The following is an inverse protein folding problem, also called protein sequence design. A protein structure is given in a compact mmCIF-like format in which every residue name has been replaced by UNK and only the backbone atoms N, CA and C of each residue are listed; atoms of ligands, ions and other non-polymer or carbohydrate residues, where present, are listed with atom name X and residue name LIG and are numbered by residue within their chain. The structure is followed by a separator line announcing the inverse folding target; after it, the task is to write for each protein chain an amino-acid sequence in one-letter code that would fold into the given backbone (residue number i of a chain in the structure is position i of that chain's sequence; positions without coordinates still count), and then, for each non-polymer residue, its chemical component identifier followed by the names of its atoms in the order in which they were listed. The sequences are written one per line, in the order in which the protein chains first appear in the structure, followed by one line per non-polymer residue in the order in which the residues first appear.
data_IF_455587735175
#
_entry.id   IF_455587735175
#
_cell.length_a   1.000
_cell.length_b   1.000
_cell.length_c   1.000
_cell.angle_alpha   90.00
_cell.angle_beta   90.00
_cell.angle_gamma   90.00
#
_symmetry.space_group_name_H-M   'P 1'
#
loop_
_entity.id
_entity.type
_entity.pdbx_description
1 polymer ?
#
# COMPACT_ATOMS: atom_id res chain seq x y z
N UNK A 1 60.09 -4.85 23.86
CA UNK A 1 59.15 -4.57 22.39
C UNK A 1 57.47 -5.16 23.16
N UNK A 2 56.94 -4.25 24.07
CA UNK A 2 55.89 -4.37 24.83
C UNK A 2 54.90 -3.14 24.78
N UNK A 3 54.43 -3.02 23.88
CA UNK A 3 53.39 -2.07 23.78
C UNK A 3 51.95 -2.93 24.35
N UNK A 4 51.37 -2.71 25.61
CA UNK A 4 50.69 -3.62 26.31
C UNK A 4 49.30 -3.53 25.41
N UNK A 5 49.00 -4.74 25.84
CA UNK A 5 47.29 -5.42 25.41
C UNK A 5 46.16 -4.35 26.03
N UNK A 6 46.56 -3.87 26.56
CA UNK A 6 45.72 -2.53 27.44
C UNK A 6 45.49 -1.54 26.23
N UNK A 7 46.54 -0.80 25.16
CA UNK A 7 46.70 0.23 24.36
C UNK A 7 45.83 -0.29 23.61
N UNK A 8 45.53 -1.66 22.94
CA UNK A 8 44.50 -1.74 22.05
C UNK A 8 43.19 -2.14 21.85
N UNK A 9 43.02 -2.42 23.15
CA UNK A 9 41.50 -2.52 23.90
C UNK A 9 40.87 -0.84 24.45
N UNK A 10 42.30 0.21 24.72
CA UNK A 10 41.51 1.75 24.83
C UNK A 10 41.09 2.10 23.46
N UNK A 11 42.13 1.69 22.34
CA UNK A 11 41.87 2.28 21.27
C UNK A 11 40.52 1.70 20.51
N UNK A 12 40.16 0.50 20.60
CA UNK A 12 38.83 -0.31 20.28
C UNK A 12 37.86 0.44 20.69
N UNK A 13 37.86 0.76 22.33
CA UNK A 13 36.29 0.92 23.09
C UNK A 13 36.35 2.63 22.51
N UNK A 14 37.27 3.56 22.17
CA UNK A 14 37.18 4.83 21.85
C UNK A 14 36.58 4.51 19.91
N UNK A 15 37.01 3.78 19.45
CA UNK A 15 36.49 3.75 17.73
C UNK A 15 35.11 3.27 18.16
N UNK A 16 35.07 1.98 18.85
CA UNK A 16 33.54 1.68 19.14
C UNK A 16 32.60 2.76 19.76
N UNK A 17 32.97 3.43 20.78
CA UNK A 17 32.43 4.63 21.05
C UNK A 17 31.85 5.70 19.86
N UNK A 18 33.11 6.16 19.09
CA UNK A 18 32.63 7.12 17.83
C UNK A 18 31.67 6.48 17.17
N UNK A 19 31.89 5.39 16.80
CA UNK A 19 30.44 4.14 15.96
C UNK A 19 29.38 4.04 16.65
N UNK A 20 29.15 4.00 17.35
CA UNK A 20 28.09 4.12 18.39
C UNK A 20 27.13 5.25 18.19
N UNK A 21 28.17 6.29 18.82
CA UNK A 21 27.54 7.51 18.85
C UNK A 21 26.81 7.93 17.32
N UNK A 22 27.41 8.01 16.57
CA UNK A 22 27.43 8.50 15.02
C UNK A 22 26.19 7.21 14.27
N UNK A 23 26.07 6.03 14.94
CA UNK A 23 25.08 5.22 14.47
C UNK A 23 23.70 5.70 14.91
N UNK A 24 23.94 5.83 16.36
CA UNK A 24 22.72 6.34 17.03
C UNK A 24 22.09 7.37 16.82
N UNK A 25 22.85 8.93 15.95
CA UNK A 25 22.45 10.12 15.58
C UNK A 25 21.91 9.74 13.94
N UNK A 26 22.39 8.48 13.29
CA UNK A 26 22.00 8.51 11.87
C UNK A 26 19.90 7.72 11.94
N UNK A 27 19.73 7.05 13.06
CA UNK A 27 18.67 6.44 12.93
C UNK A 27 17.40 7.79 13.45
N UNK A 28 17.51 8.56 14.17
CA UNK A 28 16.55 9.72 13.63
C UNK A 28 16.46 10.42 12.61
N UNK A 29 17.86 10.49 12.08
CA UNK A 29 17.90 11.59 10.94
C UNK A 29 17.25 10.54 9.30
N UNK A 30 17.54 9.31 9.63
CA UNK A 30 16.88 8.09 8.38
C UNK A 30 15.23 8.64 8.60
N UNK A 31 14.83 8.16 9.72
CA UNK A 31 13.36 8.35 9.96
C UNK A 31 12.80 9.68 9.26
N UNK A 32 12.98 10.43 9.97
CA UNK A 32 12.92 12.27 9.44
C UNK A 32 13.16 12.23 8.07
N UNK A 33 14.18 11.62 7.53
CA UNK A 33 14.13 11.59 5.77
C UNK A 33 13.48 11.15 5.27
N UNK A 34 12.85 9.41 5.83
CA UNK A 34 11.60 8.94 5.13
C UNK A 34 10.77 9.79 5.44
N UNK A 35 10.49 9.92 6.86
CA UNK A 35 8.94 10.47 7.02
C UNK A 35 8.51 11.77 5.43
N UNK A 36 9.71 12.72 5.26
CA UNK A 36 9.00 14.08 4.58
C UNK A 36 9.10 13.42 3.10
N UNK A 37 9.67 12.14 2.56
CA UNK A 37 9.67 11.60 1.43
C UNK A 37 8.60 11.10 0.95
N UNK A 38 7.94 10.23 1.99
CA UNK A 38 6.65 9.66 2.21
C UNK A 38 5.45 10.45 1.88
N UNK A 39 5.80 11.92 2.93
CA UNK A 39 4.95 12.72 2.88
C UNK A 39 4.32 13.58 1.60
N UNK A 40 5.51 13.77 0.94
CA UNK A 40 5.68 14.50 -0.42
C UNK A 40 5.15 13.46 -1.47
N UNK A 41 5.70 11.85 -1.40
CA UNK A 41 4.84 11.38 -2.62
C UNK A 41 3.58 10.82 -2.15
N UNK A 42 2.82 10.56 -1.05
CA UNK A 42 1.97 10.06 -0.44
C UNK A 42 0.42 11.75 -0.67
N UNK A 43 0.94 12.83 -0.98
CA UNK A 43 0.10 14.09 -1.74
C UNK A 43 -0.25 13.87 -2.93
N UNK A 44 -1.39 13.98 -3.37
CA UNK A 44 -2.12 13.87 -4.50
C UNK A 44 -2.15 15.55 -5.09
N UNK A 45 -0.99 15.82 -5.49
CA UNK A 45 -0.15 16.92 -6.40
C UNK A 45 0.42 16.25 -7.51
N UNK A 46 0.09 17.49 -8.69
CA UNK A 46 0.46 17.12 -10.05
C UNK A 46 1.97 17.08 -9.98
N UNK A 47 2.48 15.92 -10.63
CA UNK A 47 3.72 15.57 -10.51
C UNK A 47 4.13 14.15 -9.31
N UNK A 48 3.51 14.47 -8.79
CA UNK A 48 3.78 12.64 -7.53
C UNK A 48 2.81 10.88 -8.60
N UNK A 49 3.89 9.81 -7.85
CA UNK A 49 3.16 8.86 -8.45
C UNK A 49 1.89 8.48 -8.04
N UNK A 50 1.54 9.25 -6.70
CA UNK A 50 0.00 8.92 -6.39
C UNK A 50 -0.52 9.60 -7.30
N UNK A 51 -0.36 10.97 -7.47
CA UNK A 51 -1.42 11.27 -8.82
C UNK A 51 -1.83 10.23 -10.32
N UNK A 52 -0.34 9.95 -10.72
CA UNK A 52 -0.54 9.54 -11.74
C UNK A 52 -1.32 8.10 -11.67
N UNK A 53 -1.02 7.18 -10.77
CA UNK A 53 -2.13 6.32 -10.24
C UNK A 53 -3.34 6.31 -10.17
N UNK A 54 -3.90 7.42 -9.46
CA UNK A 54 -5.14 8.03 -9.47
C UNK A 54 -5.62 8.27 -10.56
N UNK A 55 -4.79 9.12 -11.72
CA UNK A 55 -5.47 9.21 -12.60
C UNK A 55 -5.46 8.24 -13.91
N UNK A 56 -4.66 7.55 -13.93
CA UNK A 56 -4.57 6.08 -15.23
C UNK A 56 -4.27 4.98 -14.04
N UNK A 57 -5.51 3.71 -13.38
CA UNK A 57 -4.85 2.92 -12.72
C UNK A 57 -4.06 2.13 -13.06
N UNK A 58 -3.22 1.41 -12.61
CA UNK A 58 -2.00 0.49 -13.82
C UNK A 58 -3.06 -0.84 -13.78
N UNK A 59 -3.77 -1.28 -13.39
CA UNK A 59 -4.90 -2.53 -13.36
C UNK A 59 -5.71 -2.45 -14.20
N UNK A 60 -6.39 -2.71 -15.08
CA UNK A 60 -7.47 -3.29 -15.34
C UNK A 60 -8.63 -3.83 -14.09
N UNK A 61 -9.59 -3.08 -13.47
CA UNK A 61 -10.85 -3.46 -12.83
C UNK A 61 -11.89 -3.66 -13.43
N UNK A 62 -12.32 -5.17 -13.92
CA UNK A 62 -13.61 -5.67 -14.35
C UNK A 62 -14.20 -5.82 -13.20
N UNK A 63 -15.83 -5.47 -14.00
CA UNK A 63 -16.77 -5.56 -12.63
C UNK A 63 -17.82 -6.32 -13.63
N UNK A 64 -18.55 -7.54 -13.34
CA UNK A 64 -19.75 -8.22 -13.69
C UNK A 64 -20.40 -8.16 -13.20
N UNK A 65 -21.55 -7.67 -14.29
CA UNK A 65 -23.05 -7.41 -13.45
C UNK A 65 -24.04 -8.71 -13.96
N UNK A 66 -24.41 -9.01 -12.71
CA UNK A 66 -26.09 -10.22 -12.73
C UNK A 66 -27.00 -9.57 -12.60
N UNK A 67 -27.75 -9.67 -13.34
CA UNK A 67 -29.46 -9.29 -13.45
C UNK A 67 -30.40 -10.72 -13.33
N UNK A 68 -30.70 -10.75 -12.39
CA UNK A 68 -32.39 -11.56 -12.13
C UNK A 68 -33.26 -10.96 -13.33
N UNK A 69 -33.73 -11.88 -14.04
CA UNK A 69 -34.61 -11.92 -15.31
C UNK A 69 -35.95 -12.60 -14.46
N UNK A 70 -37.01 -11.84 -14.21
CA UNK A 70 -38.49 -12.46 -13.97
C UNK A 70 -38.75 -13.48 -15.39
N UNK A 71 -39.18 -14.67 -15.51
CA UNK A 71 -40.09 -15.21 -16.19
C UNK A 71 -40.97 -15.27 -16.70
N UNK A 72 -41.70 -15.45 -15.47
CA UNK A 72 -43.46 -14.98 -15.06
C UNK A 72 -43.52 -14.10 -14.09
N UNK A 73 -43.46 -12.95 -14.94
CA UNK A 73 -43.73 -11.29 -14.34
C UNK A 73 -45.75 -11.71 -14.24
N UNK A 74 -46.40 -11.86 -15.17
CA UNK A 74 -47.63 -11.79 -15.15
C UNK A 74 -48.61 -12.90 -13.55
N UNK A 75 -47.89 -14.38 -13.26
CA UNK A 75 -48.16 -14.70 -12.33
C UNK A 75 -47.67 -14.45 -10.62
N UNK A 76 -46.38 -13.98 -11.29
CA UNK A 76 -46.20 -13.00 -9.76
C UNK A 76 -47.00 -11.84 -9.40
N UNK A 77 -47.47 -11.21 -10.59
CA UNK A 77 -48.34 -9.79 -10.36
C UNK A 77 -49.93 -10.22 -9.73
N UNK A 78 -50.43 -11.30 -10.12
CA UNK A 78 -51.62 -11.16 -10.18
C UNK A 78 -52.18 -12.43 -8.89
N UNK A 79 -51.13 -13.54 -9.00
CA UNK A 79 -51.54 -14.76 -8.23
C UNK A 79 -50.18 -14.84 -6.98
N UNK A 80 -49.13 -13.89 -6.81
CA UNK A 80 -48.50 -13.95 -5.63
C UNK A 80 -47.60 -15.22 -6.08
N UNK A 81 -47.36 -15.47 -6.80
CA UNK A 81 -46.72 -17.02 -7.20
C UNK A 81 -45.52 -17.12 -6.98
N UNK A 82 -44.62 -18.10 -6.82
CA UNK A 82 -43.23 -17.94 -7.06
C UNK A 82 -42.50 -17.41 -8.27
N UNK A 83 -41.50 -16.46 -8.21
CA UNK A 83 -41.04 -15.86 -9.20
C UNK A 83 -39.78 -16.66 -9.79
N UNK A 84 -39.69 -16.97 -11.26
CA UNK A 84 -38.82 -17.63 -11.41
C UNK A 84 -38.24 -16.96 -12.30
N UNK A 85 -37.08 -16.87 -12.04
CA UNK A 85 -35.46 -16.05 -12.08
C UNK A 85 -34.57 -17.03 -12.88
N UNK A 86 -34.35 -15.92 -14.01
CA UNK A 86 -33.12 -16.07 -15.08
C UNK A 86 -32.23 -15.58 -14.55
N UNK A 87 -30.88 -15.81 -14.16
CA UNK A 87 -29.95 -15.54 -14.39
C UNK A 87 -29.22 -15.14 -15.78
N UNK A 88 -29.00 -14.01 -16.11
CA UNK A 88 -28.47 -13.16 -16.81
C UNK A 88 -26.85 -12.77 -16.57
N UNK A 89 -26.08 -12.98 -17.21
CA UNK A 89 -24.49 -11.86 -17.34
C UNK A 89 -25.27 -10.93 -18.22
N UNK A 90 -25.11 -10.00 -18.17
CA UNK A 90 -25.37 -8.67 -19.37
C UNK A 90 -23.90 -8.29 -19.44
N UNK A 91 -22.83 -8.22 -20.44
CA UNK A 91 -21.99 -7.77 -20.76
C UNK A 91 -21.75 -6.50 -20.58
N UNK A 92 -20.93 -5.67 -20.14
CA UNK A 92 -20.94 -4.29 -20.44
C UNK A 92 -20.82 -3.69 -21.91
N UNK A 93 -21.76 -2.53 -22.27
CA UNK A 93 -21.71 -2.24 -23.27
C UNK A 93 -20.61 -0.87 -23.11
#
# INVERSE_FOLDING_TARGET
MGCNRNCGLLMGTIIGAVLAILGGILIPVGNNLIEDSVKKEAVIENGTTAYENWVIPGSPIYRQFWFFDVQNPEEVMKNGSFNLLFFACKEPR
#
